data_IF_682455591271
#
_entry.id   IF_682455591271
#
_cell.length_a   1.000
_cell.length_b   1.000
_cell.length_c   1.000
_cell.angle_alpha   90.00
_cell.angle_beta   90.00
_cell.angle_gamma   90.00
#
_symmetry.space_group_name_H-M   'P 1'
#
loop_
_entity.id
_entity.type
_entity.pdbx_description
1 polymer ?
#
# COMPACT_ATOMS: atom_id res chain seq x y z
N UNK A 1 -1.20 3.40 -5.61
CA UNK A 1 -0.88 4.07 -4.34
C UNK A 1 0.52 3.92 -5.01
N UNK A 2 1.28 4.57 -4.14
CA UNK A 2 2.90 4.53 -3.73
C UNK A 2 3.52 5.25 -2.35
N UNK A 3 3.49 4.39 -1.33
CA UNK A 3 4.08 4.97 -0.17
C UNK A 3 5.41 4.57 0.53
N UNK A 4 6.07 5.44 0.99
CA UNK A 4 7.42 4.97 1.81
C UNK A 4 6.89 4.81 3.27
N UNK A 5 7.17 3.15 3.39
CA UNK A 5 7.19 2.65 4.22
C UNK A 5 8.22 2.51 5.94
N UNK A 6 9.30 2.61 5.29
CA UNK A 6 11.20 3.01 5.84
C UNK A 6 12.03 3.76 4.76
N UNK A 7 13.20 4.53 5.25
CA UNK A 7 14.30 4.98 4.60
C UNK A 7 14.47 4.15 3.13
N UNK A 8 14.01 2.50 3.31
CA UNK A 8 14.54 1.24 2.71
C UNK A 8 13.28 0.43 2.07
N UNK A 9 12.23 1.03 2.23
CA UNK A 9 11.17 0.22 2.56
C UNK A 9 10.01 0.73 1.11
N UNK A 10 9.92 0.45 0.34
CA UNK A 10 8.13 1.26 -0.68
C UNK A 10 7.29 -0.18 -0.65
N UNK A 11 6.09 0.82 -0.37
CA UNK A 11 4.85 0.14 -0.63
C UNK A 11 4.34 0.59 -2.09
N UNK A 12 3.93 -0.49 -2.93
CA UNK A 12 3.20 0.35 -3.86
C UNK A 12 2.25 -1.20 -4.39
N UNK A 13 1.14 -0.68 -4.36
CA UNK A 13 -0.39 -1.32 -4.59
C UNK A 13 -1.15 -0.67 -5.62
N UNK A 14 -1.60 -1.09 -6.27
CA UNK A 14 -2.44 -1.10 -7.89
C UNK A 14 -3.75 -2.03 -8.24
N UNK A 15 -4.65 -1.69 -8.29
CA UNK A 15 -5.76 -2.26 -8.89
C UNK A 15 -6.06 -3.22 -7.40
N UNK A 16 -6.22 -4.58 -7.78
CA UNK A 16 -5.90 -5.78 -6.77
C UNK A 16 -4.94 -6.46 -6.47
N UNK A 17 -3.55 -6.04 -7.02
CA UNK A 17 -2.41 -6.06 -6.16
C UNK A 17 -1.45 -5.32 -5.17
N UNK A 18 -1.09 -5.82 -4.43
CA UNK A 18 -0.04 -5.02 -3.22
C UNK A 18 1.70 -5.98 -3.88
N UNK A 19 2.34 -4.84 -3.60
CA UNK A 19 3.78 -5.56 -3.31
C UNK A 19 4.69 -4.75 -2.43
N UNK A 20 5.82 -5.10 -1.53
CA UNK A 20 6.88 -4.33 -0.93
C UNK A 20 7.92 -4.62 -1.99
N UNK A 21 8.38 -3.34 -1.50
CA UNK A 21 9.98 -3.74 -2.52
C UNK A 21 10.93 -2.77 -1.44
N UNK A 22 12.18 -3.42 -1.62
CA UNK A 22 13.34 -3.50 -0.61
C UNK A 22 14.44 -2.49 -1.00
N UNK A 23 14.77 -1.81 -0.47
CA UNK A 23 16.31 -0.93 -1.17
C UNK A 23 17.49 -1.81 -0.74
N UNK A 24 18.14 -2.23 -1.51
CA UNK A 24 19.02 -3.69 -1.35
C UNK A 24 20.40 -3.04 -1.99
N UNK A 25 21.76 -2.72 -1.43
CA UNK A 25 22.97 -2.43 -1.74
C UNK A 25 23.22 -3.36 -3.42
N UNK A 26 23.71 -3.31 -4.64
CA UNK A 26 23.74 -3.94 -5.98
C UNK A 26 25.38 -4.38 -5.44
N UNK A 27 25.20 -5.61 -6.19
CA UNK A 27 26.64 -6.42 -5.89
C UNK A 27 27.99 -5.36 -6.98
N UNK A 28 29.05 -5.44 -6.29
CA UNK A 28 29.96 -4.20 -6.53
C UNK A 28 30.32 -4.76 -8.58
N UNK A 29 29.89 -5.59 -8.43
CA UNK A 29 30.59 -6.37 -10.08
C UNK A 29 29.55 -5.50 -10.97
N UNK A 30 28.41 -5.49 -10.67
CA UNK A 30 27.12 -4.18 -11.73
C UNK A 30 27.83 -2.85 -11.59
N UNK A 31 28.12 -2.41 -10.65
CA UNK A 31 28.40 -0.99 -10.27
C UNK A 31 30.03 -0.45 -11.32
N UNK A 32 31.04 -1.68 -11.04
CA UNK A 32 31.99 -1.74 -11.53
C UNK A 32 32.33 -1.45 -13.27
N UNK A 33 31.11 -2.70 -13.36
CA UNK A 33 30.67 -2.50 -14.91
C UNK A 33 30.01 -1.28 -15.57
N UNK A 34 29.00 -0.85 -14.95
CA UNK A 34 28.38 0.20 -15.37
C UNK A 34 28.67 1.22 -14.18
N UNK A 35 29.90 2.46 -14.00
CA UNK A 35 29.84 3.34 -12.81
C UNK A 35 28.59 4.31 -12.88
N UNK A 36 27.93 4.66 -13.99
CA UNK A 36 26.58 5.12 -13.94
C UNK A 36 25.48 4.80 -13.15
N UNK A 37 25.49 3.69 -12.42
CA UNK A 37 24.53 3.23 -11.86
C UNK A 37 24.56 3.52 -10.69
N UNK A 38 23.38 3.85 -10.09
CA UNK A 38 23.56 3.74 -8.22
C UNK A 38 23.62 2.58 -7.36
N UNK A 39 24.50 2.78 -6.66
CA UNK A 39 25.00 1.63 -5.31
C UNK A 39 23.67 1.05 -5.14
N UNK A 40 22.50 1.53 -5.07
CA UNK A 40 21.07 1.73 -4.36
C UNK A 40 20.20 0.31 -5.19
N UNK A 41 19.76 -0.62 -5.04
CA UNK A 41 18.44 -1.07 -5.89
C UNK A 41 17.19 -1.47 -5.28
N UNK A 42 16.24 -1.22 -5.96
CA UNK A 42 15.10 -1.72 -5.29
C UNK A 42 14.97 -2.76 -5.95
N UNK A 43 14.12 -3.74 -5.06
CA UNK A 43 13.89 -4.99 -5.41
C UNK A 43 12.46 -5.70 -4.50
N UNK A 44 11.63 -6.31 -5.52
CA UNK A 44 10.34 -6.83 -5.28
C UNK A 44 10.68 -7.62 -4.25
N UNK A 45 9.85 -7.44 -2.79
CA UNK A 45 10.35 -8.59 -1.70
C UNK A 45 9.16 -9.85 -1.54
N UNK A 46 7.64 -9.01 -1.64
CA UNK A 46 6.96 -10.02 -1.55
C UNK A 46 5.76 -9.50 -1.43
N UNK A 47 4.84 -9.84 -2.71
CA UNK A 47 3.70 -9.38 -3.56
C UNK A 47 2.50 -10.15 -3.08
N UNK A 48 1.05 -10.18 -3.12
CA UNK A 48 -0.32 -10.17 -3.31
C UNK A 48 -1.33 -9.68 -3.98
N UNK A 49 -1.81 -10.57 -3.77
CA UNK A 49 -3.41 -10.09 -4.43
C UNK A 49 -4.35 -10.24 -3.61
N UNK A 50 -5.37 -9.34 -4.13
CA UNK A 50 -6.82 -9.08 -3.02
C UNK A 50 -8.01 -9.55 -3.44
N UNK A 51 -9.17 -9.31 -3.33
CA UNK A 51 -10.45 -9.03 -4.15
C UNK A 51 -11.46 -7.92 -3.92
N UNK A 52 -10.28 -6.88 -3.57
CA UNK A 52 -11.06 -5.73 -3.54
C UNK A 52 -10.11 -4.90 -4.21
N UNK A 53 -10.57 -3.51 -4.85
CA UNK A 53 -9.89 -2.34 -5.64
C UNK A 53 -9.06 -1.85 -4.71
N UNK A 54 -8.15 -1.89 -4.50
CA UNK A 54 -6.83 -0.96 -3.85
C UNK A 54 -6.92 0.77 -4.69
N UNK A 55 -7.23 1.79 -3.76
CA UNK A 55 -7.35 3.00 -4.28
C UNK A 55 -6.87 4.03 -3.54
N UNK A 56 -6.11 3.50 -1.93
CA UNK A 56 -5.32 4.01 -1.11
C UNK A 56 -4.04 2.62 -0.34
N UNK A 57 -3.31 3.65 0.08
CA UNK A 57 -2.11 2.39 0.68
C UNK A 57 -1.27 3.40 1.73
N UNK A 58 -1.03 3.16 2.91
CA UNK A 58 -0.39 3.60 3.86
C UNK A 58 0.40 2.72 4.72
N UNK A 59 1.46 2.63 4.75
CA UNK A 59 2.33 1.92 6.22
C UNK A 59 1.50 2.52 7.52
N UNK A 60 1.29 1.28 8.57
CA UNK A 60 0.87 1.63 9.75
C UNK A 60 1.73 0.15 10.75
N UNK A 61 2.72 0.79 11.55
CA UNK A 61 3.35 -0.23 12.25
C UNK A 61 4.01 -1.16 11.35
N UNK A 62 3.27 -2.37 11.83
CA UNK A 62 4.03 -3.83 11.34
C UNK A 62 3.09 -4.08 10.12
N UNK A 63 2.23 -3.09 9.52
CA UNK A 63 1.46 -3.57 8.59
C UNK A 63 0.82 -2.61 7.57
N UNK A 64 -0.23 -3.13 6.90
CA UNK A 64 -0.77 -1.69 5.84
C UNK A 64 -1.78 -1.19 5.88
N UNK A 65 -2.41 -0.12 5.63
CA UNK A 65 -4.02 0.07 5.74
C UNK A 65 -4.13 0.55 4.31
N UNK A 66 -4.86 -0.40 3.89
CA UNK A 66 -5.58 0.05 2.12
C UNK A 66 -7.00 0.37 2.00
N UNK A 67 -6.87 1.42 1.36
CA UNK A 67 -7.99 2.52 1.71
C UNK A 67 -8.52 1.32 0.23
N UNK A 68 -10.02 0.99 -0.18
CA UNK A 68 -10.47 -0.08 -0.80
C UNK A 68 -12.17 -0.12 -1.01
N UNK A 69 -12.48 -0.04 -2.74
CA UNK A 69 -13.64 0.10 -3.11
C UNK A 69 -13.83 -1.50 -3.54
N UNK A 70 -15.24 -1.77 -2.72
CA UNK A 70 -15.73 -2.63 -3.63
C UNK A 70 -16.39 -2.97 -5.00
N UNK A 71 -15.53 -3.86 -6.08
CA UNK A 71 -16.07 -3.60 -7.26
C UNK A 71 -17.67 -4.03 -7.49
N UNK A 72 -18.13 -2.79 -8.19
CA UNK A 72 -19.44 -2.61 -8.52
C UNK A 72 -19.92 -3.89 -9.39
N UNK A 73 -19.16 -4.58 -10.19
CA UNK A 73 -20.27 -5.62 -10.97
C UNK A 73 -20.68 -6.58 -9.87
N UNK A 74 -20.36 -6.72 -8.53
CA UNK A 74 -20.65 -7.97 -7.59
C UNK A 74 -22.19 -8.01 -6.84
N UNK A 75 -22.72 -6.47 -6.84
CA UNK A 75 -23.98 -6.48 -6.40
C UNK A 75 -24.50 -4.93 -6.81
N UNK A 76 -25.39 -5.05 -8.12
CA UNK A 76 -25.75 -3.38 -8.08
C UNK A 76 -26.46 -3.14 -7.11
N UNK A 77 -27.30 -3.30 -6.00
CA UNK A 77 -28.15 -2.80 -5.05
C UNK A 77 -27.21 -2.35 -3.82
N UNK A 78 -25.95 -2.28 -3.53
CA UNK A 78 -25.06 -2.21 -2.31
C UNK A 78 -24.11 -0.89 -2.67
N UNK A 79 -24.31 0.41 -2.78
CA UNK A 79 -23.53 1.51 -2.77
C UNK A 79 -22.31 0.71 -1.86
N UNK A 80 -21.58 0.09 -1.87
CA UNK A 80 -20.64 -0.51 -0.96
C UNK A 80 -19.28 1.08 -1.10
N UNK A 81 -19.65 1.76 -0.52
CA UNK A 81 -18.85 2.93 0.14
C UNK A 81 -17.38 2.42 0.49
N UNK A 82 -16.40 3.42 0.46
CA UNK A 82 -15.02 3.21 0.69
C UNK A 82 -14.78 2.41 2.01
N UNK A 83 -14.14 1.67 1.54
CA UNK A 83 -13.74 0.68 3.00
C UNK A 83 -12.06 0.95 3.30
N UNK A 84 -12.01 0.80 4.81
CA UNK A 84 -10.30 0.71 4.85
C UNK A 84 -10.23 -0.56 5.49
N UNK A 85 -8.98 -0.99 5.43
CA UNK A 85 -8.69 -2.49 5.90
C UNK A 85 -7.15 -2.35 6.24
N UNK A 86 -7.41 -3.00 7.63
CA UNK A 86 -6.14 -3.36 7.61
C UNK A 86 -5.27 -4.82 7.34
N UNK A 87 -4.56 -5.03 6.95
CA UNK A 87 -3.26 -5.69 6.36
C UNK A 87 -1.87 -6.30 6.64
N UNK A 88 -1.86 -7.50 6.99
CA UNK A 88 -0.15 -8.27 7.47
C UNK A 88 0.37 -7.67 6.37
N UNK A 89 1.91 -7.83 6.48
CA UNK A 89 3.20 -7.30 5.05
C UNK A 89 2.72 -8.71 4.50
N UNK A 90 2.33 -9.90 4.43
CA UNK A 90 2.37 -11.26 4.22
C UNK A 90 0.54 -10.93 3.41
N UNK A 91 0.05 -10.07 3.02
CA UNK A 91 -0.93 -9.57 2.71
C UNK A 91 -2.37 -10.72 3.47
N UNK A 92 -2.28 -11.27 4.52
CA UNK A 92 -3.47 -11.53 4.98
C UNK A 92 -3.90 -10.31 5.84
N UNK A 93 -5.67 -10.37 5.14
CA UNK A 93 -6.33 -9.04 6.28
C UNK A 93 -6.33 -9.66 7.51
N UNK A 94 -6.50 -8.48 7.96
CA UNK A 94 -6.72 -8.20 9.87
C UNK A 94 -7.73 -7.74 10.41
N UNK A 95 -8.48 -6.55 9.44
CA UNK A 95 -10.15 -6.33 9.35
C UNK A 95 -9.92 -5.30 8.66
N UNK A 96 -11.25 -4.80 8.71
CA UNK A 96 -11.87 -3.85 7.68
C UNK A 96 -13.09 -3.41 8.07
N UNK A 97 -13.26 -2.02 7.92
CA UNK A 97 -13.96 -1.03 8.74
C UNK A 97 -14.95 -0.36 7.46
N UNK A 98 -16.14 -0.30 7.19
CA UNK A 98 -16.94 0.18 6.28
C UNK A 98 -16.56 1.93 6.67
N UNK A 99 -16.08 2.92 6.08
CA UNK A 99 -16.00 4.26 6.45
C UNK A 99 -17.74 4.96 6.23
N UNK A 100 -18.13 5.68 7.56
CA UNK A 100 -19.44 6.25 7.36
C UNK A 100 -19.61 7.31 6.44
N UNK A 101 -20.74 6.91 5.55
CA UNK A 101 -21.02 7.25 4.60
C UNK A 101 -20.22 8.57 4.07
N UNK A 102 -19.17 9.11 3.47
CA UNK A 102 -19.14 10.25 3.14
C UNK A 102 -19.72 10.92 1.50
N UNK A 103 -20.64 10.90 1.44
CA UNK A 103 -21.81 11.57 0.61
C UNK A 103 -21.16 12.73 0.08
N UNK A 104 -20.50 12.20 -1.53
CA UNK A 104 -20.31 13.25 -2.24
C UNK A 104 -18.25 13.41 -1.98
N UNK A 105 -17.68 12.26 -1.52
CA UNK A 105 -16.13 11.46 -2.10
C UNK A 105 -16.24 11.13 -3.10
N UNK A 106 -15.94 11.01 -4.18
CA UNK A 106 -15.01 9.76 -4.83
C UNK A 106 -13.63 9.40 -4.67
N UNK A 107 -13.47 8.39 -5.57
CA UNK A 107 -12.36 7.66 -5.71
C UNK A 107 -11.00 8.50 -5.23
N UNK A 108 -10.95 9.78 -5.74
CA UNK A 108 -10.06 10.47 -5.70
C UNK A 108 -9.71 11.93 -4.61
N UNK A 109 -10.82 11.41 -4.03
CA UNK A 109 -11.11 12.93 -3.10
C UNK A 109 -10.29 12.18 -1.55
N UNK A 110 -9.82 11.11 -1.34
CA UNK A 110 -9.19 11.20 -0.17
C UNK A 110 -7.48 10.99 -0.38
N UNK A 111 -6.88 11.40 0.44
CA UNK A 111 -5.28 11.05 0.82
C UNK A 111 -4.93 10.40 2.08
N UNK A 112 -4.32 9.70 2.31
CA UNK A 112 -3.76 8.62 3.41
C UNK A 112 -2.47 9.43 3.63
N UNK A 113 -3.13 10.45 4.89
CA UNK A 113 -2.29 11.61 5.51
C UNK A 113 -1.23 10.72 6.57
N UNK A 114 0.25 10.32 6.41
CA UNK A 114 1.04 9.99 7.16
C UNK A 114 0.73 11.16 8.66
N UNK A 115 0.72 11.09 9.87
CA UNK A 115 0.31 11.62 11.24
C UNK A 115 1.82 11.03 11.49
N UNK A 116 2.79 12.61 11.69
CA UNK A 116 3.93 11.80 12.04
C UNK A 116 4.12 11.60 14.14
N UNK A 117 2.82 12.17 14.65
CA UNK A 117 2.79 12.17 16.14
C UNK A 117 1.97 10.90 16.83
N UNK A 118 1.73 9.73 15.58
CA UNK A 118 1.29 8.47 16.16
C UNK A 118 2.41 7.17 16.59
N UNK A 119 3.70 7.86 16.51
CA UNK A 119 4.78 6.99 16.38
C UNK A 119 5.24 6.58 18.38
N UNK A 120 4.56 7.51 19.04
CA UNK A 120 4.60 7.34 20.41
C UNK A 120 3.22 6.47 20.91
N UNK A 121 3.56 5.65 21.08
CA UNK A 121 2.89 4.70 21.99
C UNK A 121 2.79 3.19 21.53
N UNK A 122 3.73 2.33 22.24
CA UNK A 122 3.63 0.91 22.15
C UNK A 122 4.54 0.32 20.74
#
# INVERSE_FOLDING_TARGET
>A
ALCWASDTALLIAWGYGATTCLLRPRPNYETVADPSLSPMRMEAAEAFTTDYFICGAAPYRDRFLFLTVRDPRGDPGTAAGPELRVVARGGQELGCAAMPSLRGWGPADYHLAHNPDSAEHA
#
